data_IF_521955402881
#
_entry.id   IF_521955402881
#
_cell.length_a   1.000
_cell.length_b   1.000
_cell.length_c   1.000
_cell.angle_alpha   90.00
_cell.angle_beta   90.00
_cell.angle_gamma   90.00
#
_symmetry.space_group_name_H-M   'P 1'
#
loop_
_entity.id
_entity.type
_entity.pdbx_description
1 polymer ?
#
# COMPACT_ATOMS: atom_id res chain seq x y z
N UNK A 1 0.85 -24.42 3.49
CA UNK A 1 -0.14 -23.17 3.59
C UNK A 1 0.90 -21.61 3.50
N UNK A 2 0.61 -20.66 2.93
CA UNK A 2 0.87 -19.46 2.82
C UNK A 2 0.63 -18.42 4.51
N UNK A 3 1.21 -17.99 4.99
CA UNK A 3 0.71 -17.10 6.30
C UNK A 3 1.42 -15.93 6.27
N UNK A 4 0.29 -14.94 6.68
CA UNK A 4 0.53 -13.40 6.52
C UNK A 4 0.90 -13.06 7.60
N UNK A 5 1.62 -11.97 7.94
CA UNK A 5 1.80 -11.39 9.11
C UNK A 5 0.89 -10.13 8.80
N UNK A 6 -0.23 -9.54 9.14
CA UNK A 6 -0.60 -8.30 8.61
C UNK A 6 -0.83 -7.43 10.59
N UNK A 7 -1.32 -6.26 9.98
CA UNK A 7 -1.97 -5.45 10.65
C UNK A 7 -3.24 -5.11 10.14
N UNK A 8 -4.87 -5.09 10.29
CA UNK A 8 -5.76 -4.55 10.19
C UNK A 8 -5.73 -3.09 9.32
N UNK A 9 -4.94 -2.13 9.91
CA UNK A 9 -4.86 -0.59 9.49
C UNK A 9 -3.80 -0.24 8.36
N UNK A 10 -2.97 -1.34 8.33
CA UNK A 10 -1.97 -1.69 7.78
C UNK A 10 -2.44 -0.95 5.58
N UNK A 11 -1.73 -0.04 5.60
CA UNK A 11 -1.95 -0.09 3.80
C UNK A 11 -1.35 -0.98 3.11
N UNK A 12 0.40 -1.41 3.41
CA UNK A 12 0.99 -2.31 2.76
C UNK A 12 0.91 -3.80 2.62
N UNK A 13 0.05 -3.93 3.95
CA UNK A 13 -0.74 -5.48 4.20
C UNK A 13 -1.50 -5.70 3.76
N UNK A 14 -2.59 -4.30 3.28
CA UNK A 14 -3.60 -4.72 3.04
C UNK A 14 -3.38 -5.20 1.47
N UNK A 15 -2.46 -4.27 0.53
CA UNK A 15 -2.24 -4.31 -1.09
C UNK A 15 -1.76 -5.90 -1.19
N UNK A 16 -1.03 -6.69 -0.20
CA UNK A 16 -0.67 -8.29 -0.16
C UNK A 16 -1.50 -8.99 -0.05
N UNK A 17 -2.85 -8.41 1.19
CA UNK A 17 -3.93 -9.03 0.69
C UNK A 17 -4.82 -9.41 -0.44
N UNK A 18 -4.73 -8.06 -0.92
CA UNK A 18 -5.56 -7.86 -2.14
C UNK A 18 -5.02 -9.00 -3.12
N UNK A 19 -3.55 -8.73 -3.50
CA UNK A 19 -2.75 -9.60 -4.68
C UNK A 19 -3.21 -10.84 -4.59
N UNK A 20 -2.94 -11.51 -2.98
CA UNK A 20 -3.11 -13.05 -2.67
C UNK A 20 -4.64 -13.64 -3.46
N UNK A 21 -5.60 -12.51 -2.66
CA UNK A 21 -6.86 -13.19 -2.76
C UNK A 21 -7.28 -12.94 -4.55
N UNK A 22 -6.84 -11.62 -5.16
CA UNK A 22 -6.82 -11.64 -6.89
C UNK A 22 -6.09 -12.92 -6.99
N UNK A 23 -5.25 -13.45 -6.70
CA UNK A 23 -4.51 -14.44 -7.48
C UNK A 23 -5.12 -15.45 -7.19
N UNK A 24 -6.04 -16.07 -5.97
CA UNK A 24 -6.78 -17.36 -6.09
C UNK A 24 -5.53 -18.28 -4.50
N UNK A 25 -4.72 -17.22 -3.89
CA UNK A 25 -3.67 -18.26 -3.20
C UNK A 25 -4.28 -18.39 -1.56
N UNK A 26 -4.61 -19.28 -1.26
CA UNK A 26 -4.91 -19.63 -0.03
C UNK A 26 -3.73 -19.20 1.09
N UNK A 27 -4.18 -18.50 2.36
CA UNK A 27 -3.49 -18.08 3.32
C UNK A 27 -3.88 -18.21 4.59
N UNK A 28 -3.16 -17.88 5.29
CA UNK A 28 -3.89 -17.79 6.84
C UNK A 28 -3.09 -16.37 7.23
N UNK A 29 -4.20 -15.41 7.71
CA UNK A 29 -3.59 -14.36 8.30
C UNK A 29 -3.54 -14.50 9.70
N UNK A 30 -2.28 -13.54 9.79
CA UNK A 30 -2.19 -13.98 11.80
C UNK A 30 -1.95 -12.10 11.94
N UNK A 31 -2.83 -11.72 12.36
CA UNK A 31 -2.95 -10.31 12.94
C UNK A 31 -1.83 -10.15 14.51
N UNK A 32 -1.02 -9.06 13.68
CA UNK A 32 0.13 -8.54 14.97
C UNK A 32 0.13 -7.01 14.92
N UNK A 33 0.62 -6.60 16.17
CA UNK A 33 0.35 -4.81 16.44
C UNK A 33 2.09 -4.77 16.66
N UNK A 34 2.55 -4.59 15.24
CA UNK A 34 4.63 -4.53 14.94
C UNK A 34 5.58 -3.94 16.22
N UNK A 35 4.52 -2.96 17.36
CA UNK A 35 5.44 -1.88 18.22
C UNK A 35 5.23 -3.27 19.35
N UNK A 36 4.20 -3.66 19.21
CA UNK A 36 4.10 -4.47 20.92
C UNK A 36 5.24 -5.85 20.94
N UNK A 37 5.68 -5.60 22.42
CA UNK A 37 6.91 -6.06 23.20
C UNK A 37 6.78 -7.82 22.39
N UNK A 38 5.50 -8.53 22.45
CA UNK A 38 5.44 -9.63 21.79
C UNK A 38 4.80 -9.91 20.74
N UNK A 39 5.46 -9.26 19.99
CA UNK A 39 5.27 -9.33 18.27
C UNK A 39 6.08 -10.50 18.24
N UNK A 40 5.76 -10.99 17.25
CA UNK A 40 6.23 -12.43 16.25
C UNK A 40 7.36 -11.28 15.25
N UNK A 41 7.34 -10.98 14.46
CA UNK A 41 7.43 -10.05 13.42
C UNK A 41 9.27 -10.08 13.51
N UNK A 42 9.57 -9.47 14.43
CA UNK A 42 11.36 -9.51 14.49
C UNK A 42 12.14 -11.06 13.93
N UNK A 43 11.39 -11.88 14.28
CA UNK A 43 11.75 -13.31 14.05
C UNK A 43 11.68 -13.48 12.37
N UNK A 44 10.81 -12.87 11.77
CA UNK A 44 10.77 -13.33 9.89
C UNK A 44 11.27 -11.95 8.96
N UNK A 45 10.99 -10.65 9.75
CA UNK A 45 11.89 -9.56 9.31
C UNK A 45 12.65 -9.06 10.00
N UNK A 46 13.88 -8.47 9.99
CA UNK A 46 14.77 -7.91 10.52
C UNK A 46 14.60 -5.85 10.88
N UNK A 47 13.79 -5.50 9.52
CA UNK A 47 13.47 -4.30 9.49
C UNK A 47 11.57 -3.81 10.32
N UNK A 48 11.40 -4.63 11.38
CA UNK A 48 10.05 -4.70 12.01
C UNK A 48 9.31 -4.56 11.71
N UNK A 49 9.15 -4.67 10.51
CA UNK A 49 8.03 -4.10 9.83
C UNK A 49 6.87 -4.98 9.19
N UNK A 50 5.44 -4.35 8.91
CA UNK A 50 4.43 -5.55 8.63
C UNK A 50 4.50 -4.84 6.81
N UNK A 51 3.77 -5.54 5.97
CA UNK A 51 3.99 -6.93 5.98
C UNK A 51 4.94 -8.23 6.01
N UNK A 52 4.59 -9.52 6.82
CA UNK A 52 5.73 -10.56 5.96
C UNK A 52 4.54 -11.49 5.99
N UNK A 53 5.22 -12.37 4.42
CA UNK A 53 4.80 -13.17 4.46
C UNK A 53 4.94 -14.46 4.31
N UNK A 54 5.19 -15.61 5.13
CA UNK A 54 5.46 -16.80 5.55
C UNK A 54 4.96 -18.01 4.48
N UNK A 55 6.46 -18.20 4.40
CA UNK A 55 6.42 -19.48 3.00
C UNK A 55 5.64 -20.74 3.47
N UNK A 56 5.53 -21.76 2.82
CA UNK A 56 5.55 -23.40 3.52
C UNK A 56 6.64 -23.93 3.92
N UNK A 57 8.06 -23.50 3.61
CA UNK A 57 9.19 -23.92 4.63
C UNK A 57 9.25 -23.05 5.51
N UNK A 58 8.80 -21.95 5.94
CA UNK A 58 9.15 -21.46 7.19
C UNK A 58 9.53 -20.25 6.80
N UNK A 59 10.42 -19.83 5.34
CA UNK A 59 10.87 -18.33 5.42
C UNK A 59 9.78 -17.46 5.28
N UNK A 60 10.40 -16.16 5.86
CA UNK A 60 9.76 -15.12 5.70
C UNK A 60 10.31 -14.35 4.18
N UNK A 61 9.24 -13.27 3.72
CA UNK A 61 9.57 -12.45 2.46
C UNK A 61 8.54 -11.54 2.94
N UNK A 62 9.33 -10.55 2.89
CA UNK A 62 9.21 -9.00 3.39
C UNK A 62 9.69 -7.83 2.62
N UNK A 63 9.09 -6.68 2.82
CA UNK A 63 8.67 -5.70 2.65
C UNK A 63 7.58 -6.01 1.30
N UNK A 64 6.71 -5.28 1.28
CA UNK A 64 5.37 -5.31 0.27
C UNK A 64 5.46 -5.22 -1.27
N UNK A 65 6.50 -4.43 -1.64
CA UNK A 65 6.98 -4.09 -3.13
C UNK A 65 7.47 -5.63 -3.64
N UNK A 66 8.32 -6.30 -2.47
CA UNK A 66 9.05 -7.69 -2.76
C UNK A 66 8.18 -8.16 -2.62
N UNK A 67 7.10 -8.38 -1.87
CA UNK A 67 5.98 -9.39 -1.79
C UNK A 67 5.48 -9.52 -3.04
N UNK A 68 4.78 -8.70 -3.77
CA UNK A 68 3.98 -8.83 -4.50
C UNK A 68 5.12 -8.62 -5.94
N UNK A 69 6.21 -8.49 -6.11
CA UNK A 69 6.76 -8.71 -7.30
C UNK A 69 7.60 -10.74 -7.05
N UNK A 70 7.78 -11.20 -6.02
CA UNK A 70 8.15 -12.32 -5.50
C UNK A 70 6.82 -13.59 -5.90
N UNK A 71 5.00 -12.89 -5.96
CA UNK A 71 3.90 -13.49 -6.16
C UNK A 71 4.06 -13.35 -7.59
N UNK A 72 3.93 -11.75 -8.28
CA UNK A 72 4.43 -12.22 -10.23
C UNK A 72 4.82 -13.21 -10.27
N UNK A 73 6.44 -13.55 -9.61
CA UNK A 73 7.37 -14.05 -10.52
C UNK A 73 7.04 -16.04 -9.89
N UNK A 74 6.56 -16.12 -8.76
CA UNK A 74 5.93 -17.31 -8.60
C UNK A 74 4.30 -18.27 -8.80
N UNK A 75 3.60 -17.07 -8.96
CA UNK A 75 2.37 -17.21 -8.78
C UNK A 75 2.12 -15.82 -10.42
N UNK A 76 2.49 -16.69 -11.80
CA UNK A 76 2.07 -15.68 -12.55
C UNK A 76 0.93 -15.16 -13.16
N UNK A 77 -0.07 -16.42 -12.86
CA UNK A 77 -1.29 -16.10 -13.50
C UNK A 77 -2.37 -16.38 -12.08
N UNK A 78 -3.19 -14.70 -12.21
CA UNK A 78 -3.85 -14.61 -12.87
C UNK A 78 -2.36 -13.28 -12.99
N UNK A 79 -1.96 -12.37 -13.78
CA UNK A 79 -0.96 -11.63 -13.63
C UNK A 79 -1.76 -9.96 -13.49
N UNK A 80 -0.79 -9.31 -12.11
CA UNK A 80 -1.28 -8.40 -11.92
C UNK A 80 -0.44 -6.85 -12.36
N UNK A 81 0.36 -7.26 -12.90
CA UNK A 81 1.38 -6.65 -13.55
C UNK A 81 1.08 -6.26 -15.23
N UNK A 82 0.97 -5.44 -16.34
CA UNK A 82 0.86 -5.77 -17.41
C UNK A 82 2.10 -5.81 -18.05
N UNK A 83 2.07 -6.93 -18.88
CA UNK A 83 2.79 -7.44 -19.97
C UNK A 83 3.79 -6.40 -20.76
N UNK A 84 3.02 -5.68 -21.07
CA UNK A 84 3.70 -4.52 -22.21
C UNK A 84 4.89 -3.69 -20.96
N UNK A 85 6.25 -3.37 -21.86
CA UNK A 85 6.89 -3.09 -20.72
C UNK A 85 6.57 -1.57 -20.13
N UNK A 86 6.18 -0.62 -20.65
CA UNK A 86 5.71 0.76 -20.63
C UNK A 86 4.91 0.77 -19.88
N UNK A 87 3.84 -0.04 -20.04
CA UNK A 87 2.43 -0.10 -18.89
C UNK A 87 3.08 -0.83 -17.90
N UNK A 88 3.70 -1.33 -17.32
CA UNK A 88 4.14 -2.13 -16.46
C UNK A 88 5.14 -1.07 -15.89
N UNK A 89 5.79 -0.57 -16.49
CA UNK A 89 7.16 0.74 -15.90
C UNK A 89 5.82 1.69 -15.48
N UNK A 90 4.94 2.03 -15.73
CA UNK A 90 3.97 3.02 -15.41
C UNK A 90 2.85 2.27 -14.02
N UNK A 91 2.61 1.24 -14.47
CA UNK A 91 2.02 0.60 -12.93
C UNK A 91 2.71 0.48 -11.71
N UNK A 92 4.25 0.41 -12.03
CA UNK A 92 5.69 0.80 -10.83
C UNK A 92 5.68 1.98 -10.66
N UNK A 93 5.25 2.79 -11.55
CA UNK A 93 5.54 4.48 -10.41
C UNK A 93 4.33 4.63 -9.94
N UNK A 94 3.16 4.24 -10.71
CA UNK A 94 1.72 4.54 -9.49
C UNK A 94 2.07 3.83 -8.17
N UNK A 95 2.41 2.62 -8.06
CA UNK A 95 3.13 2.06 -6.74
C UNK A 95 4.50 3.01 -6.45
N UNK A 96 4.90 3.63 -6.42
CA UNK A 96 5.81 4.39 -5.99
C UNK A 96 5.36 5.61 -5.11
N UNK A 97 4.38 6.35 -6.17
CA UNK A 97 3.63 7.78 -5.66
C UNK A 97 2.60 7.08 -4.19
N UNK A 98 2.19 5.86 -4.49
CA UNK A 98 1.18 5.66 -3.11
C UNK A 98 1.91 5.60 -2.87
N UNK A 99 2.62 4.30 -2.50
CA UNK A 99 3.44 4.11 -0.89
C UNK A 99 4.56 5.30 -0.57
N UNK A 100 5.12 6.39 -1.37
CA UNK A 100 5.43 7.54 -0.89
C UNK A 100 4.78 8.37 0.03
N UNK A 101 3.46 8.40 -0.57
CA UNK A 101 2.17 8.86 0.00
C UNK A 101 1.62 8.62 1.44
N UNK A 102 1.32 7.07 1.13
CA UNK A 102 1.59 5.82 2.54
C UNK A 102 2.68 6.22 3.33
N UNK A 103 4.06 6.41 3.38
CA UNK A 103 5.03 6.51 4.62
C UNK A 103 5.20 8.19 4.86
N UNK A 104 4.20 9.04 3.87
CA UNK A 104 4.03 10.60 4.68
C UNK A 104 2.90 10.18 5.66
N UNK A 105 1.93 9.87 5.37
CA UNK A 105 0.87 9.00 6.40
C UNK A 105 1.14 8.80 7.45
N UNK A 106 2.21 7.20 7.25
CA UNK A 106 2.21 7.06 8.43
C UNK A 106 3.53 8.04 9.61
N UNK A 107 4.14 9.13 8.67
CA UNK A 107 5.17 9.75 9.54
C UNK A 107 4.51 10.56 10.35
N UNK A 108 2.49 11.22 10.03
CA UNK A 108 2.00 11.85 10.37
C UNK A 108 1.01 11.22 11.74
N UNK A 109 0.68 10.00 11.10
CA UNK A 109 0.30 9.30 12.36
C UNK A 109 0.82 9.06 13.80
N UNK A 110 2.29 8.69 13.19
CA UNK A 110 3.58 8.64 14.78
C UNK A 110 4.02 10.12 15.00
N UNK A 111 3.72 11.14 14.56
CA UNK A 111 4.18 12.54 14.86
C UNK A 111 3.08 12.95 15.78
N UNK A 112 1.95 12.62 15.34
CA UNK A 112 0.59 13.28 15.88
C UNK A 112 0.87 12.25 17.66
N UNK A 113 1.09 10.79 17.79
CA UNK A 113 1.36 10.00 18.57
C UNK A 113 2.34 10.69 19.74
N UNK A 114 2.92 11.49 19.40
CA UNK A 114 4.44 11.80 20.29
C UNK A 114 4.08 11.96 21.43
N UNK A 115 4.83 11.62 22.86
CA UNK A 115 4.54 11.60 23.95
C UNK A 115 5.53 12.66 24.60
N UNK A 116 6.50 13.09 23.51
CA UNK A 116 7.50 13.84 24.36
C UNK A 116 7.41 15.07 23.40
N UNK A 117 6.72 16.32 24.53
CA UNK A 117 6.57 17.63 23.71
C UNK A 117 5.38 17.64 22.38
N UNK A 118 5.13 18.90 21.78
CA UNK A 118 3.93 18.64 20.99
C UNK A 118 4.27 18.70 19.99
N UNK A 119 3.40 17.38 19.45
CA UNK A 119 3.51 17.63 17.55
C UNK A 119 4.54 18.50 16.90
N UNK A 120 5.19 18.69 15.66
CA UNK A 120 5.81 19.52 14.82
C UNK A 120 4.67 19.62 14.08
N UNK A 121 4.57 20.48 13.90
CA UNK A 121 3.77 21.20 12.48
C UNK A 121 4.12 21.69 11.27
N UNK A 122 5.31 22.36 11.30
CA UNK A 122 5.88 22.14 10.12
C UNK A 122 6.38 20.82 9.60
N UNK A 123 6.90 20.05 10.43
CA UNK A 123 6.92 18.54 9.89
C UNK A 123 6.05 17.30 9.41
N UNK A 124 4.62 17.87 9.87
CA UNK A 124 3.50 17.49 9.80
C UNK A 124 3.16 18.46 8.52
N UNK A 125 3.13 19.64 7.97
CA UNK A 125 2.86 20.17 7.37
C UNK A 125 3.53 19.38 5.62
N UNK A 126 4.45 19.33 5.76
CA UNK A 126 6.12 19.14 5.05
C UNK A 126 5.39 17.56 4.52
N UNK A 127 4.75 16.66 5.55
CA UNK A 127 4.62 15.12 4.83
C UNK A 127 3.19 15.56 3.86
N UNK A 128 2.17 16.37 4.55
CA UNK A 128 1.08 16.73 3.50
C UNK A 128 1.40 17.12 2.39
N UNK A 129 2.41 17.79 2.36
CA UNK A 129 2.31 18.44 0.90
C UNK A 129 2.86 16.87 0.13
N UNK A 130 3.36 16.53 0.48
CA UNK A 130 4.23 14.86 -0.31
C UNK A 130 2.67 14.32 -0.83
N UNK A 131 1.65 14.34 0.20
CA UNK A 131 0.49 13.47 0.00
C UNK A 131 -0.89 14.26 -0.65
N UNK A 132 -0.49 15.36 -0.76
CA UNK A 132 -1.27 16.56 -1.77
C UNK A 132 -0.69 16.25 -3.12
N UNK A 133 0.80 16.39 -3.07
CA UNK A 133 1.50 15.96 -4.52
C UNK A 133 0.65 14.59 -5.10
N UNK A 134 1.07 13.82 -4.18
CA UNK A 134 0.71 12.50 -4.68
C UNK A 134 -0.67 11.94 -5.38
N UNK A 135 -1.55 12.63 -4.52
CA UNK A 135 -3.24 12.86 -5.03
C UNK A 135 -3.78 13.73 -6.67
N UNK A 136 -2.79 14.87 -6.42
CA UNK A 136 -2.96 15.60 -7.44
C UNK A 136 -2.20 14.37 -8.74
N UNK A 137 -1.29 14.16 -8.73
CA UNK A 137 -0.63 12.97 -9.95
C UNK A 137 -1.62 12.35 -10.08
N UNK A 138 -1.99 11.39 -9.09
CA UNK A 138 -3.03 10.23 -9.28
C UNK A 138 -4.34 10.65 -10.34
N UNK A 139 -4.91 11.99 -9.54
CA UNK A 139 -6.24 12.08 -10.12
C UNK A 139 -5.56 13.16 -11.58
N UNK A 140 -4.88 13.33 -11.89
CA UNK A 140 -4.33 13.58 -13.54
C UNK A 140 -4.27 12.33 -14.26
N UNK A 141 -3.65 11.33 -13.88
CA UNK A 141 -3.45 10.35 -14.08
C UNK A 141 -5.07 9.61 -14.62
N UNK A 142 -5.87 9.36 -13.47
CA UNK A 142 -7.26 8.81 -13.61
C UNK A 142 -8.04 9.68 -14.34
N UNK A 143 -8.00 10.91 -14.53
CA UNK A 143 -8.59 12.01 -15.82
C UNK A 143 -8.17 11.67 -16.88
N UNK A 144 -6.87 11.25 -17.03
CA UNK A 144 -6.40 11.03 -18.66
C UNK A 144 -6.89 9.72 -18.72
N UNK A 145 -7.02 8.70 -18.19
CA UNK A 145 -7.55 7.83 -18.71
C UNK A 145 -9.38 7.40 -18.77
N UNK A 146 -9.68 8.48 -18.14
CA UNK A 146 -11.33 8.37 -18.24
C UNK A 146 -12.15 7.57 -17.23
N UNK A 147 -12.54 6.19 -18.17
CA UNK A 147 -12.62 5.49 -17.52
C UNK A 147 -12.47 3.95 -17.56
N UNK A 148 -11.86 3.54 -16.59
CA UNK A 148 -11.39 2.34 -16.57
C UNK A 148 -10.42 1.68 -15.50
N UNK A 149 -9.57 1.44 -15.47
CA UNK A 149 -8.36 0.65 -14.97
C UNK A 149 -6.90 1.74 -14.62
N UNK A 150 -6.57 2.43 -13.61
CA UNK A 150 -5.10 3.00 -13.17
C UNK A 150 -4.45 2.92 -14.74
N UNK A 151 -4.07 1.74 -15.50
CA UNK A 151 -2.72 1.11 -16.13
C UNK A 151 -3.39 0.14 -16.52
N UNK A 152 -3.11 -0.18 -18.07
CA UNK A 152 -3.95 -1.10 -19.01
C UNK A 152 -5.21 -1.53 -18.84
N UNK A 153 -5.58 -2.19 -19.21
CA UNK A 153 -6.82 -2.85 -19.67
C UNK A 153 -7.62 -3.64 -18.64
N UNK A 154 -7.09 -3.80 -18.02
CA UNK A 154 -7.01 -4.58 -16.60
C UNK A 154 -7.13 -4.04 -15.10
N UNK A 155 -7.60 -5.00 -13.82
CA UNK A 155 -7.42 -4.65 -13.08
C UNK A 155 -6.01 -5.12 -12.29
N UNK A 156 -4.82 -4.26 -11.58
CA UNK A 156 -3.80 -4.61 -11.30
C UNK A 156 -3.60 -3.89 -10.12
N UNK A 157 -2.26 -4.12 -10.50
CA UNK A 157 -0.92 -3.54 -9.47
C UNK A 157 -1.66 -1.62 -8.82
N UNK A 158 -1.29 -1.09 -10.10
CA UNK A 158 -1.95 0.04 -10.13
C UNK A 158 -3.59 0.62 -9.21
N UNK A 159 -4.23 -0.30 -9.66
CA UNK A 159 -5.56 0.19 -8.54
C UNK A 159 -5.40 -0.56 -7.31
N UNK A 160 -4.71 -1.78 -6.92
CA UNK A 160 -4.51 -2.22 -6.10
C UNK A 160 -4.27 -1.44 -5.29
N UNK A 161 -2.82 -0.39 -5.16
CA UNK A 161 -2.15 0.20 -4.73
C UNK A 161 -2.47 1.83 -4.17
N UNK A 162 -3.03 2.34 -5.35
CA UNK A 162 -4.24 3.58 -4.92
C UNK A 162 -5.83 3.43 -4.20
N UNK A 163 -6.12 2.08 -4.08
CA UNK A 163 -7.34 1.80 -3.67
C UNK A 163 -6.80 1.69 -1.94
N UNK A 164 -5.50 1.20 -1.54
CA UNK A 164 -5.05 0.89 -0.43
C UNK A 164 -4.33 2.13 0.29
N UNK A 165 -4.09 3.40 -0.49
CA UNK A 165 -3.50 4.98 -0.16
C UNK A 165 -4.83 5.29 0.24
N UNK A 166 -6.30 5.41 -0.62
CA UNK A 166 -7.40 6.15 -0.15
C UNK A 166 -8.00 5.43 0.65
N UNK A 167 -8.01 4.43 0.69
CA UNK A 167 -8.93 3.60 2.02
C UNK A 167 -7.80 3.99 3.09
N UNK A 168 -6.71 4.16 3.18
CA UNK A 168 -5.95 4.45 4.57
C UNK A 168 -6.48 5.83 4.75
N UNK A 169 -6.10 6.60 4.17
CA UNK A 169 -6.67 8.30 4.23
C UNK A 169 -8.17 8.03 4.89
N UNK A 170 -9.30 7.40 4.16
CA UNK A 170 -11.03 7.12 4.77
C UNK A 170 -10.73 6.62 6.36
N UNK A 171 -9.34 5.62 6.75
CA UNK A 171 -9.70 5.14 7.80
C UNK A 171 -8.72 6.10 8.86
N UNK A 172 -7.84 6.41 8.67
CA UNK A 172 -6.78 7.24 9.19
C UNK A 172 -6.82 8.51 9.20
N UNK A 173 -7.37 9.28 8.34
CA UNK A 173 -7.32 10.58 7.98
C UNK A 173 -8.92 11.47 8.01
N UNK A 174 -9.49 10.61 8.18
CA UNK A 174 -11.18 11.05 7.96
C UNK A 174 -11.32 12.47 7.89
N UNK A 175 -10.45 13.28 8.30
CA UNK A 175 -10.94 14.65 8.59
C UNK A 175 -10.24 15.36 6.92
N UNK A 176 -9.68 14.16 6.13
CA UNK A 176 -8.94 14.95 4.97
C UNK A 176 -10.02 14.35 3.65
N UNK A 177 -10.65 15.11 3.25
CA UNK A 177 -11.74 15.24 2.22
C UNK A 177 -10.48 14.72 0.58
N UNK A 178 -10.52 13.79 0.57
CA UNK A 178 -9.52 13.77 -0.65
C UNK A 178 -10.38 14.03 -1.93
N UNK A 179 -11.86 13.29 -1.53
CA UNK A 179 -12.32 13.55 -3.06
C UNK A 179 -13.13 14.91 -3.65
N UNK A 180 -13.18 16.13 -2.71
CA UNK A 180 -13.79 16.91 -3.34
C UNK A 180 -12.80 17.67 -4.06
N UNK A 181 -11.26 17.45 -4.22
CA UNK A 181 -10.26 18.16 -4.57
C UNK A 181 -10.12 17.12 -5.91
N UNK A 182 -10.10 15.58 -5.80
CA UNK A 182 -10.18 14.84 -7.13
C UNK A 182 -11.27 13.71 -7.59
N UNK A 183 -12.32 14.57 -8.26
CA UNK A 183 -13.09 14.14 -8.53
C UNK A 183 -12.69 13.21 -9.75
N UNK A 184 -11.94 12.36 -10.76
CA UNK A 184 -11.48 11.15 -11.67
C UNK A 184 -11.45 10.34 -10.39
N UNK A 185 -10.07 10.68 -9.49
CA UNK A 185 -9.61 9.39 -8.43
C UNK A 185 -10.74 9.13 -7.84
N UNK A 186 -12.33 9.39 -7.35
CA UNK A 186 -12.66 9.00 -7.07
C UNK A 186 -14.06 8.29 -7.25
N UNK A 187 -13.94 8.22 -8.58
CA UNK A 187 -14.58 7.43 -9.45
C UNK A 187 -13.95 6.50 -10.40
N UNK A 188 -13.00 6.19 -10.00
CA UNK A 188 -11.49 5.41 -10.52
C UNK A 188 -12.01 4.24 -9.93
#
# INVERSE_FOLDING_TARGET
>A
MYRLISATPSPYARKVRIALAEKGIPFELQTEVPWNSTTATPAYNPLEKLPVLILPDGRGVYESRYILEWLEVRHPTPALVPADADERLDARQVEVICDGAMDALVLVFWERQRTEGPPSQPWIARQRRKVDGALRELERRAALRGHGWMVGDAFGLADIVTGCLLGYLDVRFAEFDWRTGHPALAVA
#
